data_IF_243245125434
#
_entry.id   IF_243245125434
#
_cell.length_a   1.000
_cell.length_b   1.000
_cell.length_c   1.000
_cell.angle_alpha   90.00
_cell.angle_beta   90.00
_cell.angle_gamma   90.00
#
_symmetry.space_group_name_H-M   'P 1'
#
loop_
_entity.id
_entity.type
_entity.pdbx_description
1 polymer ?
#
# COMPACT_ATOMS: atom_id res chain seq x y z
N UNK A 1 70.96 67.56 5.82
CA UNK A 1 69.34 66.43 6.04
C UNK A 1 69.18 66.12 4.89
N UNK A 2 69.23 64.87 4.99
CA UNK A 2 68.37 63.87 4.55
C UNK A 2 68.07 63.73 2.96
N UNK A 3 67.93 62.52 2.54
CA UNK A 3 68.11 61.24 2.55
C UNK A 3 68.27 60.91 1.05
N UNK A 4 69.38 59.33 1.16
CA UNK A 4 69.61 58.44 0.44
C UNK A 4 68.60 57.77 0.04
N UNK A 5 68.02 57.10 -0.79
CA UNK A 5 67.02 56.20 -1.40
C UNK A 5 67.67 55.13 -2.00
N UNK A 6 67.40 54.25 -1.07
CA UNK A 6 68.56 52.72 -1.69
C UNK A 6 67.68 52.22 -1.94
N UNK A 7 67.95 51.55 -3.31
CA UNK A 7 67.17 50.19 -3.97
C UNK A 7 67.39 49.08 -3.62
N UNK A 8 66.46 48.72 -3.39
CA UNK A 8 65.94 46.94 -2.72
C UNK A 8 66.22 46.18 -4.44
N UNK A 9 66.86 45.00 -4.16
CA UNK A 9 67.05 44.08 -5.16
C UNK A 9 65.84 43.20 -5.28
N UNK A 10 65.61 43.00 -6.95
CA UNK A 10 64.25 42.14 -7.39
C UNK A 10 64.52 40.89 -7.04
N UNK A 11 63.85 40.62 -6.17
CA UNK A 11 63.46 38.54 -5.95
C UNK A 11 63.15 38.74 -7.38
N UNK A 12 64.52 37.96 -8.13
CA UNK A 12 64.11 36.39 -9.33
C UNK A 12 63.03 35.81 -8.97
N UNK A 13 62.28 35.42 -10.02
CA UNK A 13 61.58 34.98 -9.85
C UNK A 13 61.84 33.50 -10.18
N UNK A 14 61.94 32.29 -9.15
CA UNK A 14 62.12 30.94 -9.41
C UNK A 14 60.56 30.39 -10.84
N UNK A 15 61.59 30.30 -11.82
CA UNK A 15 60.55 29.37 -12.93
C UNK A 15 60.75 28.07 -11.85
N UNK A 16 59.54 27.81 -12.15
CA UNK A 16 58.69 26.62 -11.40
C UNK A 16 59.09 25.64 -12.68
N UNK A 17 59.79 24.37 -11.99
CA UNK A 17 60.20 23.69 -13.59
C UNK A 17 58.74 23.05 -14.25
N UNK A 18 59.00 22.57 -15.59
CA UNK A 18 58.08 22.29 -16.46
C UNK A 18 57.46 20.75 -15.97
N UNK A 19 56.63 20.34 -16.06
CA UNK A 19 55.84 19.22 -15.29
C UNK A 19 55.94 18.65 -16.40
N UNK A 20 56.78 17.40 -15.77
CA UNK A 20 56.43 15.91 -17.06
C UNK A 20 55.58 15.09 -17.54
N UNK A 21 55.83 15.58 -19.12
CA UNK A 21 54.36 14.92 -20.07
C UNK A 21 53.61 13.32 -19.43
N UNK A 22 52.56 13.55 -19.00
CA UNK A 22 51.89 12.20 -18.78
C UNK A 22 51.65 11.85 -17.12
N UNK A 23 52.23 12.84 -16.46
CA UNK A 23 51.91 12.78 -14.96
C UNK A 23 50.34 12.94 -15.09
N UNK A 24 49.44 12.28 -14.42
CA UNK A 24 48.27 11.52 -13.98
C UNK A 24 47.45 13.11 -13.65
N UNK A 25 46.27 13.81 -14.02
CA UNK A 25 46.20 14.84 -13.55
C UNK A 25 45.18 14.59 -12.25
N UNK A 26 46.06 14.62 -10.45
CA UNK A 26 45.19 14.40 -9.45
C UNK A 26 44.76 15.38 -9.31
N UNK A 27 42.98 14.58 -9.31
CA UNK A 27 41.60 14.99 -9.35
C UNK A 27 41.11 15.59 -7.38
N UNK A 28 41.53 16.93 -7.75
CA UNK A 28 41.27 17.86 -6.38
C UNK A 28 40.58 16.62 -5.65
N UNK A 29 40.74 17.25 -4.59
CA UNK A 29 39.29 16.48 -3.26
C UNK A 29 38.10 16.81 -3.17
N UNK A 30 37.65 17.70 -4.03
CA UNK A 30 36.34 18.19 -4.47
C UNK A 30 35.73 17.95 -5.47
N UNK A 31 36.61 17.42 -6.54
CA UNK A 31 35.99 16.57 -7.85
C UNK A 31 36.29 14.74 -7.82
N UNK A 32 36.53 14.62 -6.37
CA UNK A 32 37.06 13.16 -6.40
C UNK A 32 34.97 13.00 -5.50
N UNK A 33 35.35 14.28 -4.36
CA UNK A 33 33.61 13.62 -3.63
C UNK A 33 32.59 14.10 -4.63
N UNK A 34 32.48 15.11 -5.94
CA UNK A 34 31.78 14.95 -6.49
C UNK A 34 31.08 14.13 -7.70
N UNK A 35 32.47 13.29 -7.70
CA UNK A 35 32.29 12.33 -8.96
C UNK A 35 31.51 10.55 -7.78
N UNK A 36 32.18 10.54 -6.27
CA UNK A 36 31.49 9.78 -5.78
C UNK A 36 30.21 10.00 -4.90
N UNK A 37 29.40 11.42 -5.38
CA UNK A 37 28.62 11.66 -4.93
C UNK A 37 27.27 11.50 -6.54
N UNK A 38 28.11 11.68 -7.47
CA UNK A 38 27.35 10.99 -9.07
C UNK A 38 27.54 9.73 -8.84
N UNK A 39 28.87 8.81 -8.77
CA UNK A 39 28.62 7.09 -8.31
C UNK A 39 27.68 6.72 -8.07
N UNK A 40 27.05 7.35 -6.54
CA UNK A 40 26.17 6.81 -5.47
C UNK A 40 25.01 7.54 -6.23
N UNK A 41 24.62 8.60 -6.13
CA UNK A 41 23.01 9.32 -7.30
C UNK A 41 22.92 7.69 -8.19
N UNK A 42 24.24 7.71 -9.08
CA UNK A 42 23.73 6.70 -10.30
C UNK A 42 23.31 5.11 -9.57
N UNK A 43 23.89 4.76 -8.45
CA UNK A 43 23.83 3.50 -8.19
C UNK A 43 22.14 3.39 -7.44
N UNK A 44 21.56 4.43 -6.44
CA UNK A 44 20.90 4.80 -6.10
C UNK A 44 19.42 4.70 -7.47
N UNK A 45 20.07 5.20 -8.47
CA UNK A 45 19.04 5.53 -9.76
C UNK A 45 19.02 3.73 -9.68
N UNK A 46 19.69 3.89 -10.24
CA UNK A 46 20.19 1.62 -10.82
C UNK A 46 19.02 0.99 -9.59
N UNK A 47 19.24 1.54 -8.52
CA UNK A 47 18.62 0.71 -7.43
C UNK A 47 17.08 0.41 -7.52
N UNK A 48 16.67 2.51 -7.69
CA UNK A 48 14.83 2.44 -7.72
C UNK A 48 14.58 1.92 -8.92
N UNK A 49 15.24 1.78 -10.04
CA UNK A 49 14.65 1.29 -11.26
C UNK A 49 14.35 -0.34 -11.11
N UNK A 50 15.53 -0.87 -10.45
CA UNK A 50 15.52 -2.09 -10.77
C UNK A 50 14.24 -2.24 -9.66
N UNK A 51 14.30 -1.67 -8.43
CA UNK A 51 13.07 -1.96 -7.45
C UNK A 51 11.81 -1.73 -8.52
N UNK A 52 11.40 -1.15 -9.30
CA UNK A 52 10.42 -0.71 -9.96
C UNK A 52 10.36 -1.38 -10.65
N UNK A 53 11.39 -1.87 -11.59
CA UNK A 53 10.88 -3.11 -12.29
C UNK A 53 10.45 -4.34 -11.55
N UNK A 54 11.09 -5.18 -11.01
CA UNK A 54 11.06 -5.81 -10.11
C UNK A 54 9.68 -5.72 -8.86
N UNK A 55 9.14 -5.08 -8.67
CA UNK A 55 7.86 -4.57 -8.08
C UNK A 55 6.70 -4.76 -9.49
N UNK A 56 7.13 -3.99 -10.81
CA UNK A 56 5.65 -4.17 -11.75
C UNK A 56 5.91 -5.78 -12.50
N UNK A 57 7.20 -6.49 -12.48
CA UNK A 57 6.98 -7.67 -13.38
C UNK A 57 6.47 -8.68 -12.03
N UNK A 58 6.34 -8.79 -10.76
CA UNK A 58 5.91 -8.85 -9.59
C UNK A 58 4.68 -9.00 -9.71
N UNK A 59 4.00 -7.75 -9.61
CA UNK A 59 2.35 -7.64 -9.75
C UNK A 59 2.20 -7.64 -10.93
N UNK A 60 2.72 -7.84 -12.33
CA UNK A 60 2.15 -8.27 -13.56
C UNK A 60 2.31 -9.99 -13.66
N UNK A 61 2.94 -10.62 -13.10
CA UNK A 61 2.58 -11.89 -12.43
C UNK A 61 1.55 -12.22 -12.16
N UNK A 62 1.46 -11.85 -10.52
CA UNK A 62 0.00 -11.61 -9.74
C UNK A 62 -1.09 -10.89 -10.71
N UNK A 63 -1.04 -10.18 -11.32
CA UNK A 63 -2.43 -10.13 -12.00
C UNK A 63 -2.46 -10.45 -13.41
N UNK A 64 -1.43 -11.64 -13.64
CA UNK A 64 -1.45 -12.42 -15.24
C UNK A 64 -1.99 -14.30 -14.21
N UNK A 65 -1.82 -14.34 -12.94
CA UNK A 65 -1.89 -15.50 -12.28
C UNK A 65 -3.50 -15.97 -12.24
N UNK A 66 -4.20 -17.30 -12.69
CA UNK A 66 -5.80 -17.28 -12.17
C UNK A 66 -6.21 -16.93 -10.78
N UNK A 67 -7.27 -15.98 -11.06
CA UNK A 67 -8.14 -15.76 -10.15
C UNK A 67 -9.24 -15.80 -10.07
N UNK A 68 -9.95 -16.46 -9.13
CA UNK A 68 -11.85 -16.36 -8.83
C UNK A 68 -12.26 -15.27 -8.26
N UNK A 69 -12.84 -14.46 -8.91
CA UNK A 69 -13.74 -13.38 -7.78
C UNK A 69 -14.68 -13.94 -6.96
N UNK A 70 -15.20 -14.95 -7.34
CA UNK A 70 -16.47 -15.65 -6.94
C UNK A 70 -15.91 -16.41 -5.88
N UNK A 71 -14.67 -16.74 -5.11
CA UNK A 71 -14.23 -17.51 -4.22
C UNK A 71 -14.35 -17.28 -2.91
N UNK A 72 -15.20 -15.95 -2.82
CA UNK A 72 -16.00 -15.76 -1.59
C UNK A 72 -16.86 -16.80 -0.98
N UNK A 73 -16.51 -17.53 -0.24
CA UNK A 73 -17.64 -18.86 0.82
C UNK A 73 -18.01 -18.28 1.10
N UNK A 74 -19.83 -18.70 0.41
CA UNK A 74 -21.03 -18.01 0.67
C UNK A 74 -21.58 -18.02 2.16
N UNK A 75 -22.36 -17.39 2.90
CA UNK A 75 -22.96 -17.48 3.84
C UNK A 75 -23.61 -18.40 4.00
N UNK A 76 -22.70 -18.81 5.76
CA UNK A 76 -22.61 -20.03 6.38
C UNK A 76 -24.33 -20.30 6.77
N UNK A 77 -25.05 -21.58 6.36
CA UNK A 77 -26.40 -21.78 6.63
C UNK A 77 -27.04 -22.61 7.77
N UNK A 78 -27.89 -22.48 8.87
CA UNK A 78 -28.00 -23.49 9.88
C UNK A 78 -28.24 -24.74 9.33
N UNK A 79 -28.23 -26.06 9.56
CA UNK A 79 -28.43 -27.53 9.00
C UNK A 79 -29.58 -27.73 9.91
N UNK A 80 -30.96 -27.83 9.28
CA UNK A 80 -32.04 -28.41 10.28
C UNK A 80 -31.61 -29.74 10.66
N UNK A 81 -31.89 -30.81 11.37
CA UNK A 81 -31.63 -31.50 11.94
C UNK A 81 -33.42 -32.45 12.25
N UNK A 82 -33.64 -33.06 10.99
CA UNK A 82 -35.73 -33.62 11.19
C UNK A 82 -35.36 -35.28 11.68
N UNK A 83 -36.42 -35.72 11.96
CA UNK A 83 -36.96 -37.01 12.33
C UNK A 83 -37.25 -37.52 10.70
N UNK A 84 -37.18 -38.99 11.18
CA UNK A 84 -37.83 -39.70 10.06
C UNK A 84 -39.44 -39.17 9.03
N UNK A 85 -39.89 -38.92 10.55
CA UNK A 85 -41.13 -38.49 10.49
C UNK A 85 -41.40 -36.73 9.82
N UNK A 86 -40.21 -36.16 9.91
CA UNK A 86 -40.01 -34.88 9.72
C UNK A 86 -40.12 -33.70 10.62
N UNK A 87 -39.98 -34.54 11.86
CA UNK A 87 -40.27 -33.67 13.48
C UNK A 87 -38.53 -32.70 13.70
N UNK A 88 -38.77 -31.94 13.23
CA UNK A 88 -37.53 -31.10 13.64
C UNK A 88 -36.68 -31.51 15.64
N UNK A 89 -35.64 -32.61 15.03
CA UNK A 89 -34.75 -32.32 16.32
C UNK A 89 -34.10 -31.87 16.88
N UNK A 90 -33.24 -30.90 15.82
CA UNK A 90 -32.53 -29.90 16.45
C UNK A 90 -31.89 -28.91 15.55
N UNK A 91 -30.75 -27.95 15.42
CA UNK A 91 -30.54 -27.68 14.14
C UNK A 91 -28.94 -27.22 14.79
N UNK A 92 -28.22 -27.71 14.13
CA UNK A 92 -26.61 -27.19 13.91
C UNK A 92 -26.70 -25.52 13.51
N UNK A 93 -26.16 -25.20 14.00
CA UNK A 93 -25.57 -23.60 13.72
C UNK A 93 -23.98 -23.19 13.45
N UNK A 94 -23.62 -22.32 12.56
CA UNK A 94 -22.11 -22.03 12.36
C UNK A 94 -21.88 -21.48 13.30
N UNK A 95 -20.22 -21.80 13.61
CA UNK A 95 -19.84 -20.86 14.94
C UNK A 95 -19.72 -19.37 14.81
N UNK A 96 -19.94 -18.70 13.63
CA UNK A 96 -20.36 -16.80 13.82
C UNK A 96 -21.49 -16.82 12.57
N UNK A 97 -21.85 -15.74 13.05
CA UNK A 97 -23.24 -14.99 12.55
C UNK A 97 -22.52 -14.46 10.96
N UNK A 98 -23.40 -14.55 10.48
CA UNK A 98 -23.46 -13.50 8.90
C UNK A 98 -24.12 -13.80 8.14
N UNK A 99 -25.18 -12.86 7.97
CA UNK A 99 -26.47 -12.27 6.88
C UNK A 99 -26.08 -11.45 5.70
N UNK A 100 -25.93 -11.90 4.48
CA UNK A 100 -26.20 -10.79 3.22
C UNK A 100 -27.01 -10.31 3.49
N UNK A 101 -26.90 -8.85 2.85
CA UNK A 101 -27.58 -7.75 2.44
C UNK A 101 -27.47 -7.75 0.65
N UNK A 102 -28.56 -7.33 0.35
CA UNK A 102 -28.50 -6.67 -1.68
C UNK A 102 -27.79 -5.22 -1.14
N UNK A 103 -27.16 -4.53 -2.29
CA UNK A 103 -26.75 -3.54 -2.61
C UNK A 103 -28.08 -2.78 -2.12
N UNK A 104 -29.55 -2.94 -3.41
CA UNK A 104 -30.16 -2.09 -2.54
C UNK A 104 -30.80 -1.98 -1.71
N UNK A 105 -30.99 -2.86 -0.53
CA UNK A 105 -31.53 -3.00 0.71
C UNK A 105 -30.52 -2.03 2.04
N UNK A 106 -29.04 -1.96 1.84
CA UNK A 106 -28.32 -1.50 2.53
C UNK A 106 -28.77 0.49 1.98
N UNK A 107 -29.09 0.87 3.39
CA UNK A 107 -29.40 1.98 3.50
C UNK A 107 -28.17 3.36 2.89
N UNK A 108 -28.51 3.90 2.29
CA UNK A 108 -27.70 5.04 1.97
C UNK A 108 -26.97 5.96 2.98
N UNK A 109 -27.22 5.62 4.23
CA UNK A 109 -26.82 6.71 5.03
C UNK A 109 -25.31 5.26 5.62
N UNK A 110 -25.54 4.42 5.42
CA UNK A 110 -24.51 3.55 5.74
C UNK A 110 -23.46 3.11 4.69
N UNK A 111 -23.97 3.31 3.61
CA UNK A 111 -22.96 3.44 2.33
C UNK A 111 -21.76 4.93 2.69
N UNK A 112 -22.91 5.90 2.93
CA UNK A 112 -21.81 7.44 2.97
C UNK A 112 -21.11 7.17 4.16
N UNK A 113 -21.46 6.60 5.44
CA UNK A 113 -20.79 6.08 6.36
C UNK A 113 -19.68 5.57 6.33
N UNK A 114 -19.40 4.02 5.87
CA UNK A 114 -18.49 3.66 5.70
C UNK A 114 -17.35 3.80 4.59
N UNK A 115 -18.22 4.78 3.26
CA UNK A 115 -16.95 5.53 2.40
C UNK A 115 -16.43 6.84 3.62
N UNK A 116 -16.92 7.37 4.10
CA UNK A 116 -16.39 8.48 4.56
C UNK A 116 -15.37 8.48 5.77
N UNK A 117 -15.67 7.02 6.50
CA UNK A 117 -14.99 6.96 7.40
C UNK A 117 -13.57 5.83 6.84
N UNK A 118 -13.51 4.90 6.39
CA UNK A 118 -12.45 4.04 6.01
C UNK A 118 -12.15 4.44 4.67
N UNK A 119 -12.43 4.94 3.64
CA UNK A 119 -12.19 5.33 2.49
C UNK A 119 -12.66 6.14 1.11
N UNK A 120 -12.64 7.61 1.87
CA UNK A 120 -13.15 9.40 1.77
C UNK A 120 -13.02 9.19 -0.05
N UNK A 121 -12.25 8.06 -0.77
CA UNK A 121 -11.85 8.72 -2.37
C UNK A 121 -12.12 7.20 -2.59
N UNK A 122 -12.87 6.71 -2.50
CA UNK A 122 -13.00 5.38 -2.67
C UNK A 122 -13.72 5.40 -4.04
N UNK A 123 -14.69 6.11 -4.81
CA UNK A 123 -15.20 6.29 -5.75
C UNK A 123 -14.02 6.85 -7.15
N UNK A 124 -12.94 7.70 -6.44
CA UNK A 124 -11.90 8.12 -7.47
C UNK A 124 -11.15 7.75 -7.96
N UNK A 125 -10.71 6.07 -6.99
CA UNK A 125 -9.43 5.25 -7.34
C UNK A 125 -9.71 3.56 -7.80
N UNK A 126 -8.17 3.36 -8.48
CA UNK A 126 -9.22 1.73 -8.91
C UNK A 126 -8.31 0.67 -8.16
N UNK A 127 -8.95 0.10 -6.94
CA UNK A 127 -8.46 -0.41 -6.13
C UNK A 127 -7.18 -0.44 -4.98
N UNK A 128 -6.19 0.88 -5.68
CA UNK A 128 -5.36 1.85 -4.87
C UNK A 128 -5.24 3.25 -4.86
N UNK A 129 -5.13 3.92 -3.50
CA UNK A 129 -4.89 5.04 -3.56
C UNK A 129 -3.37 5.27 -3.50
N UNK A 130 -3.32 5.76 -4.47
CA UNK A 130 -1.46 6.31 -4.21
C UNK A 130 -0.93 7.68 -3.26
N UNK A 131 -2.32 8.36 -3.30
CA UNK A 131 -2.27 9.96 -2.64
C UNK A 131 -2.76 9.39 -1.39
N UNK A 132 -3.58 8.87 -0.58
CA UNK A 132 -3.76 8.18 0.74
C UNK A 132 -2.93 7.86 1.67
N UNK A 133 -2.37 6.65 0.67
CA UNK A 133 -1.00 5.83 0.97
C UNK A 133 0.30 6.68 1.20
N UNK A 134 0.65 7.93 0.32
CA UNK A 134 1.64 8.89 0.81
C UNK A 134 1.30 9.92 1.25
N UNK A 135 0.02 10.17 1.48
CA UNK A 135 -0.26 10.61 3.02
C UNK A 135 -0.05 10.25 4.15
N UNK A 136 -0.90 9.40 4.13
CA UNK A 136 -0.58 8.28 5.45
C UNK A 136 0.79 7.87 5.39
N UNK A 137 1.92 7.80 5.00
CA UNK A 137 3.00 7.62 4.72
C UNK A 137 3.91 8.88 5.54
N UNK A 138 3.24 9.83 4.85
CA UNK A 138 4.10 11.66 5.09
C UNK A 138 3.74 11.43 6.82
N UNK A 139 2.69 11.41 7.14
CA UNK A 139 1.78 11.42 8.36
C UNK A 139 2.72 10.27 9.87
N UNK A 140 2.70 9.18 9.09
CA UNK A 140 3.51 8.60 9.98
C UNK A 140 4.93 8.87 10.54
N UNK A 141 5.28 9.38 9.21
CA UNK A 141 6.80 9.92 9.19
C UNK A 141 7.17 11.01 10.35
N UNK A 142 6.01 12.22 9.96
CA UNK A 142 5.92 13.25 10.69
C UNK A 142 5.26 12.76 12.73
N UNK A 143 5.72 11.79 12.79
CA UNK A 143 5.38 11.36 14.42
C UNK A 143 3.43 12.01 14.42
N UNK A 144 2.79 12.37 13.52
CA UNK A 144 1.27 12.22 13.54
C UNK A 144 0.51 11.37 14.25
N UNK A 145 -0.73 11.43 13.98
CA UNK A 145 -1.78 10.14 14.61
C UNK A 145 -1.86 9.29 13.23
N UNK A 146 -1.23 8.38 13.67
CA UNK A 146 -1.47 6.92 12.42
C UNK A 146 -2.69 6.85 11.81
N UNK A 147 -2.53 6.97 10.15
CA UNK A 147 -3.74 7.11 9.31
C UNK A 147 -3.19 6.08 8.28
N UNK A 148 -4.71 5.39 8.47
CA UNK A 148 -4.82 4.49 7.07
C UNK A 148 -4.76 4.56 5.46
N UNK A 149 -3.68 4.41 5.07
CA UNK A 149 -3.68 4.54 3.54
C UNK A 149 -4.18 3.25 2.67
N UNK A 150 -4.96 2.19 3.61
CA UNK A 150 -6.17 1.57 2.47
C UNK A 150 -6.92 1.60 1.90
N UNK A 151 -7.60 0.97 0.75
CA UNK A 151 -8.68 1.37 0.52
C UNK A 151 -9.46 0.27 0.73
N UNK A 152 -10.49 0.45 0.52
CA UNK A 152 -12.13 -0.37 1.13
C UNK A 152 -11.52 -1.48 0.25
N UNK A 153 -11.76 -1.88 -1.13
CA UNK A 153 -11.13 -2.80 -1.77
C UNK A 153 -10.16 -3.27 -0.92
N UNK A 154 -9.05 -3.08 -1.14
CA UNK A 154 -7.77 -3.48 -0.02
C UNK A 154 -8.09 -4.34 1.17
N UNK A 155 -9.28 -3.70 1.80
CA UNK A 155 -9.75 -4.42 3.18
C UNK A 155 -10.98 -5.50 2.75
N UNK A 156 -11.29 -5.53 1.49
CA UNK A 156 -12.27 -6.85 1.06
C UNK A 156 -11.33 -7.77 0.59
N UNK A 157 -10.05 -7.55 -0.18
CA UNK A 157 -9.70 -8.67 -0.12
C UNK A 157 -9.18 -8.95 0.65
N UNK A 158 -8.49 -8.33 1.69
CA UNK A 158 -7.65 -8.29 3.12
C UNK A 158 -8.70 -9.84 3.35
N UNK A 159 -9.81 -9.18 4.32
CA UNK A 159 -11.22 -10.11 4.91
C UNK A 159 -11.66 -11.41 3.87
N UNK A 160 -11.68 -11.24 2.51
CA UNK A 160 -12.25 -12.57 2.14
C UNK A 160 -11.23 -13.49 0.74
N UNK A 161 -9.61 -12.95 1.29
CA UNK A 161 -9.11 -13.92 0.26
C UNK A 161 -7.53 -14.28 0.70
N UNK A 162 -6.87 -13.38 1.39
CA UNK A 162 -5.79 -13.30 1.91
C UNK A 162 -5.50 -13.39 3.40
N UNK A 163 -6.28 -13.03 4.31
CA UNK A 163 -6.48 -13.15 5.83
C UNK A 163 -5.54 -12.28 5.99
N UNK A 164 -5.07 -12.30 8.21
CA UNK A 164 -4.55 -11.21 8.58
C UNK A 164 -3.12 -11.19 9.25
N UNK A 165 -2.66 -12.23 8.13
CA UNK A 165 -1.03 -12.39 8.59
C UNK A 165 -0.04 -10.90 7.92
N UNK A 166 0.82 -10.25 9.22
CA UNK A 166 1.72 -9.20 9.05
C UNK A 166 2.69 -9.41 8.42
N UNK A 167 2.45 -9.39 7.12
CA UNK A 167 3.68 -9.65 6.26
C UNK A 167 3.38 -8.47 4.90
N UNK A 168 4.88 -8.11 4.69
CA UNK A 168 4.69 -7.23 3.48
C UNK A 168 4.31 -7.94 2.18
N UNK A 169 4.74 -9.35 1.99
CA UNK A 169 4.09 -9.63 0.49
C UNK A 169 2.23 -9.98 0.63
N UNK A 170 2.03 -10.24 1.84
CA UNK A 170 0.63 -9.84 2.35
C UNK A 170 0.15 -8.58 1.73
N UNK A 171 0.84 -7.81 2.09
CA UNK A 171 0.26 -6.37 1.55
C UNK A 171 0.65 -6.07 -0.49
N UNK A 172 1.28 -7.09 -0.36
CA UNK A 172 1.59 -6.76 -1.90
C UNK A 172 0.19 -7.24 -2.88
N UNK A 173 0.11 -8.24 -2.24
CA UNK A 173 -1.00 -9.29 -2.94
C UNK A 173 -2.22 -8.59 -2.70
N UNK A 174 -2.76 -8.29 -1.19
CA UNK A 174 -3.88 -7.24 -1.05
C UNK A 174 -3.75 -5.76 -2.24
N UNK A 175 -2.83 -5.60 -2.57
CA UNK A 175 -2.61 -4.08 -3.57
C UNK A 175 -3.03 -4.76 -5.27
N UNK A 176 -2.54 -6.25 -5.21
CA UNK A 176 -2.70 -6.40 -6.46
C UNK A 176 -3.73 -7.31 -7.10
N UNK A 177 -4.36 -7.76 -5.93
CA UNK A 177 -5.89 -8.28 -5.82
C UNK A 177 -6.56 -7.19 -5.75
N UNK A 178 -6.85 -6.12 -5.14
CA UNK A 178 -7.60 -5.01 -5.12
C UNK A 178 -7.50 -4.53 -6.72
N UNK A 179 -6.82 -3.92 -7.56
CA UNK A 179 -6.77 -3.56 -8.71
C UNK A 179 -7.46 -4.75 -9.60
N UNK A 180 -6.91 -5.82 -9.50
CA UNK A 180 -7.91 -7.21 -10.34
C UNK A 180 -9.32 -6.60 -10.03
N UNK A 181 -9.87 -6.82 -9.13
CA UNK A 181 -11.21 -6.75 -8.76
C UNK A 181 -12.08 -5.68 -9.17
N UNK A 182 -11.22 -4.45 -8.77
CA UNK A 182 -11.87 -3.45 -9.64
C UNK A 182 -11.67 -3.26 -10.92
N UNK A 183 -11.17 -4.29 -11.90
CA UNK A 183 -11.46 -4.27 -12.94
C UNK A 183 -12.31 -4.99 -13.31
N UNK A 184 -12.88 -5.88 -12.67
CA UNK A 184 -13.63 -7.30 -12.56
C UNK A 184 -15.49 -6.89 -12.24
N UNK A 185 -15.94 -5.77 -10.74
CA UNK A 185 -16.36 -5.97 -9.91
C UNK A 185 -16.86 -3.91 -9.71
N UNK A 186 -17.76 -3.68 -10.25
CA UNK A 186 -18.07 -2.18 -9.75
C UNK A 186 -18.19 -1.68 -8.60
N UNK A 187 -17.50 -0.16 -8.51
CA UNK A 187 -17.94 0.07 -6.86
C UNK A 187 -19.09 -0.17 -5.83
N UNK A 188 -19.81 -0.60 -6.73
CA UNK A 188 -21.37 -0.88 -5.72
C UNK A 188 -21.26 -2.44 -5.20
N UNK A 189 -20.74 -3.12 -6.59
CA UNK A 189 -20.68 -4.75 -5.89
C UNK A 189 -19.59 -4.37 -4.71
N UNK A 190 -18.38 -3.75 -5.18
CA UNK A 190 -17.10 -4.16 -3.90
C UNK A 190 -17.80 -3.75 -2.63
N UNK A 191 -18.21 -2.62 -2.53
CA UNK A 191 -19.19 -2.17 -1.49
C UNK A 191 -20.18 -2.93 -0.72
N UNK A 192 -20.97 -3.41 -1.38
CA UNK A 192 -21.83 -4.42 -1.06
C UNK A 192 -21.21 -5.91 -0.51
N UNK A 193 -20.09 -6.24 -1.27
CA UNK A 193 -19.61 -7.44 -0.74
C UNK A 193 -18.41 -6.97 0.20
N UNK A 194 -18.21 -6.34 0.61
CA UNK A 194 -17.25 -5.45 1.75
C UNK A 194 -18.16 -5.65 2.90
N UNK A 195 -19.45 -4.92 2.91
CA UNK A 195 -20.16 -4.60 4.05
C UNK A 195 -20.58 -6.29 4.28
N UNK A 196 -21.26 -7.22 3.26
CA UNK A 196 -21.42 -8.29 3.62
C UNK A 196 -20.40 -9.40 4.58
N UNK A 197 -18.74 -9.27 4.38
CA UNK A 197 -17.99 -10.13 5.43
C UNK A 197 -17.36 -9.41 6.13
N UNK A 198 -17.13 -8.05 6.22
CA UNK A 198 -17.03 -6.85 7.20
C UNK A 198 -16.99 -7.64 8.82
N UNK A 199 -16.10 -7.93 9.33
CA UNK A 199 -16.07 -8.71 10.54
C UNK A 199 -15.88 -7.38 11.46
N UNK A 200 -17.41 -7.49 12.69
CA UNK A 200 -17.91 -6.21 13.07
C UNK A 200 -17.49 -6.55 14.73
N UNK A 201 -16.99 -7.96 15.08
CA UNK A 201 -16.65 -8.33 16.39
C UNK A 201 -17.71 -9.22 16.81
N UNK A 202 -17.30 -10.40 18.23
CA UNK A 202 -17.74 -11.30 18.54
C UNK A 202 -18.84 -12.17 17.62
N UNK A 203 -17.82 -13.07 16.49
CA UNK A 203 -18.01 -13.83 15.43
C UNK A 203 -19.38 -13.36 14.76
N UNK A 204 -19.42 -11.56 14.18
CA UNK A 204 -20.45 -11.71 13.80
C UNK A 204 -19.79 -10.78 12.68
N UNK A 205 -20.05 -11.23 11.45
CA UNK A 205 -19.48 -10.76 9.95
C UNK A 205 -20.72 -10.06 9.19
N UNK A 206 -20.55 -9.05 8.47
CA UNK A 206 -21.64 -8.28 7.98
C UNK A 206 -22.37 -7.55 8.76
N UNK A 207 -22.53 -6.13 8.11
CA UNK A 207 -23.46 -4.88 8.52
C UNK A 207 -24.69 -5.80 9.21
N UNK A 208 -25.42 -6.22 8.43
CA UNK A 208 -27.26 -6.82 8.70
C UNK A 208 -26.78 -7.28 9.95
N UNK A 209 -25.96 -8.98 9.90
CA UNK A 209 -26.21 -9.84 11.06
C UNK A 209 -25.46 -8.72 12.08
N UNK A 210 -24.61 -7.54 12.24
CA UNK A 210 -24.02 -6.68 13.11
C UNK A 210 -25.41 -5.58 13.89
N UNK A 211 -26.10 -5.61 12.82
CA UNK A 211 -27.33 -4.48 13.32
C UNK A 211 -28.23 -5.22 14.07
N UNK A 212 -28.34 -6.53 13.56
CA UNK A 212 -29.31 -7.81 14.40
C UNK A 212 -28.86 -8.59 15.75
N UNK A 213 -27.42 -8.04 16.21
CA UNK A 213 -27.02 -8.56 17.29
C UNK A 213 -26.59 -7.30 17.74
N UNK A 214 -26.87 -5.97 17.66
CA UNK A 214 -26.12 -5.08 18.16
C UNK A 214 -27.57 -4.30 18.74
N UNK A 215 -28.30 -4.27 17.83
CA UNK A 215 -29.35 -3.37 18.67
C UNK A 215 -30.46 -4.05 17.99
N UNK A 216 -30.90 -5.33 17.96
CA UNK A 216 -32.43 -6.23 17.76
C UNK A 216 -32.79 -5.89 16.04
#
# INVERSE_FOLDING_TARGET
MSSSAVARPGRAGASRPPRPPGAPRRLSPAARRRQRGRRVARVFLVLVLAFVVGVTTFVAGLLAAPFDVRAVAPAPKSVLLLAADGTQIGQIRPPYRRENIRAEDIPDIMRKAIISAEDARFLDHSGVDPLATMRAAIRDLSGGRKQGGSTLTQQYVKNAYVGNDRTLLRKIKEAGLAVRLENRLSKEEILTDYLNVLYLGNNVYGVQAAAKYYFG
#
